data_IF_060007081496
#
_entry.id   IF_060007081496
#
_cell.length_a   1.000
_cell.length_b   1.000
_cell.length_c   1.000
_cell.angle_alpha   90.00
_cell.angle_beta   90.00
_cell.angle_gamma   90.00
#
_symmetry.space_group_name_H-M   'P 1'
#
loop_
_entity.id
_entity.type
_entity.pdbx_description
1 polymer ?
#
# COMPACT_ATOMS: atom_id res chain seq x y z
N UNK A 1 7.48 -16.13 -10.04
CA UNK A 1 9.09 -15.99 -9.43
C UNK A 1 10.08 -16.24 -9.89
N UNK A 2 10.38 -17.15 -10.06
CA UNK A 2 11.60 -17.27 -11.85
C UNK A 2 12.23 -16.93 -12.78
N UNK A 3 10.99 -16.31 -13.11
CA UNK A 3 10.93 -15.58 -14.46
C UNK A 3 11.30 -14.06 -13.93
N UNK A 4 10.57 -13.92 -13.35
CA UNK A 4 10.69 -12.28 -12.83
C UNK A 4 12.28 -12.09 -12.61
N UNK A 5 13.43 -12.92 -12.08
CA UNK A 5 14.76 -12.88 -11.69
C UNK A 5 15.31 -13.47 -12.95
N UNK A 6 14.98 -13.90 -13.80
CA UNK A 6 15.40 -13.88 -14.69
C UNK A 6 15.20 -13.14 -15.88
N UNK A 7 14.19 -12.40 -15.91
CA UNK A 7 14.07 -11.28 -16.65
C UNK A 7 15.06 -10.03 -16.52
N UNK A 8 14.90 -9.81 -15.14
CA UNK A 8 15.59 -8.75 -14.13
C UNK A 8 17.47 -9.25 -14.26
N UNK A 9 17.94 -10.48 -14.56
CA UNK A 9 18.94 -10.89 -14.85
C UNK A 9 19.50 -10.58 -16.42
N UNK A 10 18.24 -10.47 -17.23
CA UNK A 10 18.67 -10.38 -18.18
C UNK A 10 18.33 -8.81 -18.89
N UNK A 11 17.98 -7.48 -18.23
CA UNK A 11 18.08 -6.36 -17.93
C UNK A 11 17.18 -5.78 -18.33
N UNK A 12 16.16 -6.51 -17.70
CA UNK A 12 14.18 -6.19 -18.13
C UNK A 12 14.17 -4.71 -16.60
N UNK A 13 13.76 -4.14 -17.57
CA UNK A 13 13.28 -2.66 -16.86
C UNK A 13 12.62 -2.90 -15.48
N UNK A 14 12.75 -2.92 -14.42
CA UNK A 14 11.64 -3.27 -13.15
C UNK A 14 10.46 -2.29 -13.56
N UNK A 15 10.44 -0.82 -14.04
CA UNK A 15 9.59 0.87 -14.12
C UNK A 15 8.81 0.06 -15.43
N UNK A 16 9.01 -0.70 -16.37
CA UNK A 16 8.55 -0.34 -17.86
C UNK A 16 6.77 -0.84 -17.46
N UNK A 17 6.31 0.74 -17.69
CA UNK A 17 5.01 0.14 -18.40
C UNK A 17 4.22 -0.50 -19.03
N UNK A 18 3.29 -1.35 -18.30
CA UNK A 18 2.24 -1.97 -19.52
C UNK A 18 1.36 -0.87 -19.84
N UNK A 19 0.50 -1.63 -21.11
CA UNK A 19 -0.66 -0.87 -21.51
C UNK A 19 -2.09 -0.36 -20.77
N UNK A 20 -1.54 -0.47 -19.54
CA UNK A 20 -2.65 -0.15 -18.06
C UNK A 20 -1.68 0.77 -17.48
N UNK A 21 -0.38 1.33 -17.57
CA UNK A 21 0.48 1.83 -16.87
C UNK A 21 0.84 1.70 -15.76
N UNK A 22 0.54 0.13 -15.89
CA UNK A 22 1.72 -0.26 -14.23
C UNK A 22 2.49 -0.78 -14.65
N UNK A 23 3.64 -1.21 -13.76
CA UNK A 23 4.87 -1.93 -14.29
C UNK A 23 5.03 -3.11 -12.96
N UNK A 24 6.44 -3.82 -13.47
CA UNK A 24 6.22 -5.01 -12.39
C UNK A 24 6.70 -4.99 -11.34
N UNK A 25 7.25 -3.59 -10.89
CA UNK A 25 6.98 -3.18 -9.81
C UNK A 25 5.56 -2.64 -8.65
N UNK A 26 4.77 -2.07 -9.66
CA UNK A 26 3.35 -1.68 -8.74
C UNK A 26 2.14 -2.86 -9.10
N UNK A 27 2.37 -4.20 -10.30
CA UNK A 27 1.57 -5.26 -9.85
C UNK A 27 1.98 -5.70 -8.67
N UNK A 28 3.38 -5.61 -8.01
CA UNK A 28 3.61 -6.69 -6.54
C UNK A 28 2.69 -6.51 -5.94
N UNK A 29 2.07 -4.69 -5.86
CA UNK A 29 1.01 -4.24 -4.51
C UNK A 29 0.17 -4.90 -4.98
N UNK A 30 -0.52 -4.71 -5.82
CA UNK A 30 -1.69 -5.52 -6.60
C UNK A 30 -2.03 -7.31 -6.44
N UNK A 31 -0.77 -7.76 -6.54
CA UNK A 31 -0.95 -9.80 -5.93
C UNK A 31 -0.49 -9.37 -4.49
N UNK A 32 0.21 -8.67 -3.96
CA UNK A 32 0.50 -9.09 -2.87
C UNK A 32 1.59 -9.61 -2.70
N UNK A 33 2.50 -9.88 -3.73
CA UNK A 33 3.43 -11.25 -3.73
C UNK A 33 4.98 -10.57 -2.85
N UNK A 34 5.05 -10.77 -2.14
CA UNK A 34 6.37 -10.78 -1.11
C UNK A 34 7.88 -11.12 -2.25
N UNK A 35 7.45 -12.19 -2.91
CA UNK A 35 8.62 -12.81 -3.82
C UNK A 35 8.88 -12.03 -4.81
N UNK A 36 7.87 -11.51 -4.97
CA UNK A 36 8.43 -10.22 -6.78
C UNK A 36 9.33 -9.72 -6.46
N UNK A 37 8.24 -8.79 -4.93
CA UNK A 37 9.18 -7.46 -4.64
C UNK A 37 10.39 -7.85 -4.18
N UNK A 38 10.61 -8.92 -3.32
CA UNK A 38 12.19 -9.17 -3.15
C UNK A 38 13.05 -9.49 -4.53
N UNK A 39 12.56 -9.78 -5.36
CA UNK A 39 12.86 -10.55 -6.93
C UNK A 39 13.53 -8.80 -7.56
N UNK A 40 12.35 -7.95 -7.41
CA UNK A 40 12.86 -6.61 -7.93
C UNK A 40 13.48 -5.60 -7.54
N UNK A 41 13.74 -5.17 -6.23
CA UNK A 41 14.54 -4.95 -5.26
C UNK A 41 15.97 -4.68 -5.97
N UNK A 42 16.65 -5.66 -6.18
CA UNK A 42 18.24 -5.56 -6.91
C UNK A 42 17.96 -4.55 -8.04
N UNK A 43 16.93 -4.36 -8.62
CA UNK A 43 17.15 -3.68 -9.94
C UNK A 43 16.78 -2.19 -9.56
N UNK A 44 16.61 -1.65 -8.19
CA UNK A 44 16.22 -0.60 -8.05
C UNK A 44 14.92 0.09 -8.32
N UNK A 45 13.94 -0.23 -8.70
CA UNK A 45 12.15 0.41 -8.97
C UNK A 45 12.54 1.35 -8.11
N UNK A 46 11.62 2.28 -8.88
CA UNK A 46 11.60 3.41 -8.72
C UNK A 46 9.92 3.69 -7.78
N UNK A 47 10.26 3.66 -6.58
CA UNK A 47 9.20 3.34 -5.52
C UNK A 47 8.00 4.72 -5.26
N UNK A 48 8.49 5.55 -6.34
CA UNK A 48 7.43 6.98 -5.77
C UNK A 48 6.57 6.38 -7.54
N UNK A 49 6.82 5.81 -8.46
CA UNK A 49 5.93 5.55 -9.90
C UNK A 49 4.72 4.98 -8.83
N UNK A 50 3.88 5.81 -9.64
CA UNK A 50 2.27 5.78 -9.70
C UNK A 50 1.33 5.12 -10.88
N UNK A 51 0.35 4.29 -10.58
CA UNK A 51 -0.65 3.34 -11.25
C UNK A 51 -1.96 4.90 -11.73
N UNK A 52 -2.28 4.17 -13.01
CA UNK A 52 -3.28 5.13 -13.43
C UNK A 52 -4.24 5.85 -12.26
N UNK A 53 -4.49 5.35 -10.87
CA UNK A 53 -5.43 5.65 -10.20
C UNK A 53 -4.03 7.04 -9.08
N UNK A 54 -3.33 7.17 -9.42
CA UNK A 54 -2.08 7.93 -8.84
C UNK A 54 -1.42 7.36 -7.43
N UNK A 55 -1.59 6.38 -7.07
CA UNK A 55 -1.47 5.40 -6.09
C UNK A 55 0.23 5.02 -6.79
N UNK A 56 1.25 4.52 -5.55
CA UNK A 56 1.87 3.83 -5.00
C UNK A 56 1.71 2.15 -4.94
N UNK A 57 3.04 1.27 -5.49
CA UNK A 57 2.32 0.27 -4.68
C UNK A 57 1.74 -0.64 -3.49
N UNK A 58 2.08 0.44 -2.81
CA UNK A 58 1.59 0.42 -0.80
C UNK A 58 0.24 0.21 -1.11
N UNK A 59 -0.78 1.30 -2.04
CA UNK A 59 -1.89 1.55 -2.04
C UNK A 59 -2.90 0.47 -1.65
N UNK A 60 -2.97 -0.49 -3.16
CA UNK A 60 -3.47 -1.57 -3.34
C UNK A 60 -3.39 -2.98 -2.29
N UNK A 61 -2.16 -2.69 -1.86
CA UNK A 61 -1.67 -3.79 -1.25
C UNK A 61 -2.58 -3.71 0.13
N UNK A 62 -2.71 -2.59 0.53
CA UNK A 62 -3.30 -1.95 1.99
C UNK A 62 -4.83 -1.98 1.56
N UNK A 63 -5.35 -1.82 0.59
CA UNK A 63 -6.78 -2.13 0.08
C UNK A 63 -6.86 -3.41 0.27
N UNK A 64 -6.29 -4.16 -0.56
CA UNK A 64 -6.53 -5.76 -0.60
C UNK A 64 -6.34 -6.88 0.65
N UNK A 65 -5.80 -6.48 1.80
CA UNK A 65 -5.60 -6.83 3.10
C UNK A 65 -4.14 -7.65 2.53
N UNK A 66 -3.40 -7.67 1.89
CA UNK A 66 -2.25 -8.05 2.01
C UNK A 66 -1.04 -7.62 2.87
N UNK A 67 -1.02 -8.04 3.84
CA UNK A 67 -0.61 -7.99 5.31
C UNK A 67 0.88 -8.18 5.02
N UNK A 68 1.72 -9.60 4.54
CA UNK A 68 3.00 -9.43 4.54
C UNK A 68 3.62 -8.82 3.88
N UNK A 69 2.84 -8.46 2.60
CA UNK A 69 3.73 -7.20 1.32
C UNK A 69 3.48 -5.98 1.72
N UNK A 70 2.58 -5.41 2.75
CA UNK A 70 2.70 -4.49 3.20
C UNK A 70 3.80 -4.55 4.80
N UNK A 71 3.40 -4.80 5.00
CA UNK A 71 4.98 -5.15 6.30
C UNK A 71 6.47 -5.24 5.92
N UNK A 72 6.38 -5.88 4.26
CA UNK A 72 7.66 -5.72 3.40
C UNK A 72 8.11 -4.39 3.14
N UNK A 73 6.56 -3.85 2.03
CA UNK A 73 7.09 -2.72 1.30
C UNK A 73 7.30 -1.75 2.43
N UNK A 74 6.65 -1.19 3.85
CA UNK A 74 7.19 -0.24 4.74
C UNK A 74 8.63 -0.19 4.77
N UNK A 75 9.41 -0.93 4.74
CA UNK A 75 10.75 -1.35 4.87
C UNK A 75 11.60 -0.64 3.75
N UNK A 76 10.98 -0.44 2.68
CA UNK A 76 11.43 -0.19 1.68
C UNK A 76 11.87 1.71 1.03
N UNK A 77 11.58 2.02 1.67
CA UNK A 77 11.41 3.39 2.20
C UNK A 77 10.18 4.26 1.36
N UNK A 78 9.63 3.75 1.14
CA UNK A 78 8.33 3.71 0.43
C UNK A 78 7.67 4.59 1.47
N UNK A 79 6.73 5.88 0.44
CA UNK A 79 6.47 6.67 0.83
C UNK A 79 5.00 6.55 2.03
N UNK A 80 4.76 6.00 3.17
CA UNK A 80 3.85 5.28 3.42
C UNK A 80 2.29 6.82 3.37
N UNK A 81 3.12 7.67 4.11
CA UNK A 81 1.78 8.99 2.96
C UNK A 81 1.44 9.30 1.66
N UNK A 82 1.87 8.85 0.94
CA UNK A 82 1.26 9.24 -0.77
C UNK A 82 -0.12 9.56 -0.40
N UNK A 83 -0.15 10.46 -1.34
CA UNK A 83 -2.04 10.63 -1.63
C UNK A 83 -1.87 10.39 -3.35
N UNK A 84 -3.23 9.32 -3.31
CA UNK A 84 -3.48 9.13 -4.71
C UNK A 84 -5.09 10.16 -5.17
N UNK A 85 -5.33 9.73 -6.56
CA UNK A 85 -6.20 10.93 -6.96
C UNK A 85 -7.12 11.01 -6.30
N UNK A 86 -7.81 9.95 -5.56
CA UNK A 86 -8.81 9.87 -5.36
C UNK A 86 -8.96 10.98 -3.58
N UNK A 87 -8.31 11.66 -3.35
CA UNK A 87 -7.33 12.27 -1.91
C UNK A 87 -7.06 11.08 -0.92
N UNK A 88 -6.86 9.72 -1.14
CA UNK A 88 -7.02 8.87 0.04
C UNK A 88 -5.32 8.33 0.27
N UNK A 89 -4.68 8.29 1.39
CA UNK A 89 -3.31 7.13 1.82
C UNK A 89 -4.13 5.87 1.69
N UNK A 90 -2.57 5.58 1.66
CA UNK A 90 -2.44 3.52 2.41
C UNK A 90 -3.47 3.71 3.66
N UNK A 91 -3.43 4.74 4.95
CA UNK A 91 -3.90 4.25 5.81
C UNK A 91 -5.26 4.28 5.57
N UNK A 92 -6.74 5.52 4.94
CA UNK A 92 -7.53 5.78 4.29
C UNK A 92 -7.95 4.43 3.28
N UNK A 93 -7.52 3.89 2.66
CA UNK A 93 -7.96 3.00 2.03
C UNK A 93 -8.35 1.63 2.48
N UNK A 94 -7.13 1.24 3.60
CA UNK A 94 -7.34 -0.11 4.11
C UNK A 94 -8.50 0.05 4.92
N UNK A 95 -8.87 1.37 5.77
CA UNK A 95 -10.23 1.49 6.67
C UNK A 95 -11.20 1.76 5.84
N UNK A 96 -11.62 2.66 4.53
CA UNK A 96 -12.77 2.79 3.79
C UNK A 96 -12.97 1.26 2.98
N UNK A 97 -12.35 0.92 2.61
CA UNK A 97 -12.46 -0.96 1.55
C UNK A 97 -12.15 -1.51 2.42
N UNK A 98 -11.51 -1.95 3.30
CA UNK A 98 -11.73 -2.76 4.19
C UNK A 98 -12.56 -2.90 5.11
N UNK A 99 -12.76 -3.95 5.84
CA UNK A 99 -13.69 -4.69 6.51
C UNK A 99 -13.90 -4.28 8.34
N UNK A 100 -12.74 -3.97 8.13
CA UNK A 100 -12.18 -3.81 9.82
C UNK A 100 -11.95 -5.37 10.43
N UNK A 101 -11.83 -6.16 9.80
CA UNK A 101 -11.37 -7.68 10.45
C UNK A 101 -9.65 -7.57 10.55
N UNK A 102 -9.27 -9.00 10.97
CA UNK A 102 -8.03 -8.34 12.01
C UNK A 102 -6.61 -8.36 10.93
N UNK A 103 -6.57 -9.19 9.47
CA UNK A 103 -6.07 -8.61 8.53
C UNK A 103 -6.12 -7.04 8.06
N UNK A 104 -6.96 -6.51 8.74
CA UNK A 104 -6.93 -4.86 7.96
C UNK A 104 -6.34 -4.13 9.47
N UNK A 105 -6.81 -5.13 10.79
CA UNK A 105 -6.10 -4.02 12.19
C UNK A 105 -4.94 -4.29 11.51
N UNK A 106 -4.39 -5.43 11.21
CA UNK A 106 -2.68 -5.34 11.40
C UNK A 106 -1.92 -4.46 10.52
N UNK A 107 -2.65 -4.53 9.26
CA UNK A 107 -2.37 -3.32 8.25
C UNK A 107 -2.24 -1.83 8.78
N UNK A 108 -3.53 -1.61 9.59
CA UNK A 108 -3.74 -0.04 10.18
C UNK A 108 -2.27 -0.06 11.18
N UNK A 109 -2.16 -0.83 11.79
CA UNK A 109 -1.44 -1.13 13.00
C UNK A 109 0.24 -1.05 12.12
N UNK A 110 0.55 -1.59 11.29
CA UNK A 110 2.07 -1.62 10.29
C UNK A 110 2.31 -0.47 9.76
N UNK A 111 0.98 0.55 9.34
CA UNK A 111 1.12 1.32 8.61
C UNK A 111 1.78 3.09 9.84
N UNK A 112 0.73 2.80 10.95
CA UNK A 112 0.86 3.54 11.89
C UNK A 112 2.28 3.61 11.87
N UNK A 113 2.80 2.26 12.39
CA UNK A 113 4.71 1.98 13.20
C UNK A 113 5.70 2.32 11.59
N UNK A 114 5.31 2.56 10.72
CA UNK A 114 5.82 2.92 9.66
C UNK A 114 5.88 4.12 9.51
N UNK A 115 4.77 5.41 10.20
CA UNK A 115 5.06 6.51 10.08
C UNK A 115 3.46 7.22 9.65
N UNK A 116 2.97 6.67 9.21
CA UNK A 116 1.58 6.88 8.65
C UNK A 116 0.96 7.74 9.39
N UNK A 117 0.68 9.28 9.13
CA UNK A 117 0.06 9.76 9.80
C UNK A 117 -1.14 10.06 9.96
N UNK A 118 -2.26 9.79 11.11
CA UNK A 118 -3.63 9.05 11.01
C UNK A 118 -4.44 10.87 11.19
N UNK A 119 -4.25 11.36 11.05
CA UNK A 119 -4.53 13.11 10.47
C UNK A 119 -4.90 13.36 9.26
N UNK A 120 -4.04 12.66 8.28
CA UNK A 120 -4.86 13.15 7.08
C UNK A 120 -6.18 12.69 6.39
N UNK A 121 -6.70 14.01 5.82
CA UNK A 121 -8.29 13.65 6.43
C UNK A 121 -8.37 13.58 4.24
N UNK A 122 -9.32 12.90 4.15
CA UNK A 122 -10.03 12.97 2.94
C UNK A 122 -10.38 14.28 2.56
N UNK A 123 -10.62 14.48 1.05
CA UNK A 123 -11.05 15.49 0.26
C UNK A 123 -12.65 16.19 0.66
N UNK A 124 -13.15 15.29 1.84
CA UNK A 124 -14.14 15.91 2.81
C UNK A 124 -13.61 16.28 4.23
N UNK A 125 -12.22 16.33 3.99
CA UNK A 125 -11.91 16.42 5.80
C UNK A 125 -11.97 15.13 6.76
N UNK A 126 -12.58 14.01 6.63
CA UNK A 126 -12.78 13.08 7.18
C UNK A 126 -11.47 12.25 7.19
N UNK A 127 -11.28 11.90 8.79
CA UNK A 127 -9.95 11.09 8.81
C UNK A 127 -9.95 9.53 8.91
N UNK A 128 -9.41 8.70 8.98
CA UNK A 128 -9.15 7.57 9.33
C UNK A 128 -9.51 6.75 10.88
N UNK A 129 -9.88 7.67 12.11
CA UNK A 129 -10.62 7.52 12.60
C UNK A 129 -11.83 7.18 12.60
N UNK A 130 -12.44 8.53 11.97
CA UNK A 130 -13.70 9.17 11.56
C UNK A 130 -14.58 7.63 10.52
N UNK A 131 -13.85 7.55 10.07
CA UNK A 131 -14.57 6.30 9.30
C UNK A 131 -14.49 5.29 9.46
N UNK A 132 -13.77 5.07 10.59
CA UNK A 132 -13.70 3.40 11.30
C UNK A 132 -14.65 3.60 11.84
N UNK A 133 -15.21 4.96 13.03
CA UNK A 133 -15.87 4.87 13.44
C UNK A 133 -17.54 4.94 13.04
N UNK A 134 -17.22 5.20 12.44
CA UNK A 134 -18.75 5.78 10.99
C UNK A 134 -18.93 4.02 10.81
N UNK A 135 -17.87 3.05 10.57
CA UNK A 135 -18.10 1.93 9.78
C UNK A 135 -18.40 0.82 11.28
N UNK A 136 -18.72 1.14 12.26
CA UNK A 136 -18.55 0.30 13.44
C UNK A 136 -17.15 -0.27 13.14
N UNK A 137 -15.94 -0.30 12.60
CA UNK A 137 -14.61 -1.05 13.27
C UNK A 137 -13.71 -0.85 14.42
N UNK A 138 -14.75 -1.16 15.31
CA UNK A 138 -14.40 -0.93 16.83
C UNK A 138 -12.84 -1.47 17.18
N UNK A 139 -11.93 -2.46 16.49
CA UNK A 139 -10.75 -2.78 16.85
C UNK A 139 -9.69 -1.10 15.81
N UNK A 140 -10.11 -1.33 14.82
CA UNK A 140 -9.21 -0.39 13.92
C UNK A 140 -9.90 1.38 14.68
N UNK A 141 -11.01 1.44 15.64
CA UNK A 141 -11.12 2.16 15.82
C UNK A 141 -10.34 2.84 17.03
N UNK A 142 -10.31 1.84 17.85
CA UNK A 142 -9.11 1.79 18.82
C UNK A 142 -7.78 1.73 18.68
N UNK A 143 -7.32 1.48 17.42
CA UNK A 143 -5.88 1.66 17.15
C UNK A 143 -5.46 2.64 16.90
N UNK A 144 -6.59 3.49 16.21
CA UNK A 144 -6.30 4.68 15.77
C UNK A 144 -6.54 5.78 16.92
N UNK A 145 -7.76 5.60 18.01
CA UNK A 145 -7.36 6.49 18.78
C UNK A 145 -5.62 6.58 19.78
N UNK A 146 -5.04 5.59 19.62
CA UNK A 146 -4.24 5.09 20.10
C UNK A 146 -2.75 5.62 20.18
N UNK A 147 -3.19 6.20 18.67
CA UNK A 147 -2.06 6.91 17.38
C UNK A 147 -1.66 7.58 17.68
#
# INVERSE_FOLDING_TARGET
LGVARLLIYLGADPDALDDRHDTPWLVTGVTGSVDMLEALLPAEPDLTIRNRFGGTALIPASERGHVGYVRRAVRTGIDVNHVNDLGWTALLEAVILGDGSRRYQQIVTILLDAGADPKIADRQGVTALQHAERRGQREVTRILRNA
#
